data_IF_652190330717
#
_entry.id   IF_652190330717
#
_cell.length_a   1.000
_cell.length_b   1.000
_cell.length_c   1.000
_cell.angle_alpha   90.00
_cell.angle_beta   90.00
_cell.angle_gamma   90.00
#
_symmetry.space_group_name_H-M   'P 1'
#
loop_
_entity.id
_entity.type
_entity.pdbx_description
1 polymer ?
#
# COMPACT_ATOMS: atom_id res chain seq x y z
N UNK A 1 -29.72 -18.13 -8.38
CA UNK A 1 -29.86 -16.66 -8.42
C UNK A 1 -31.34 -16.25 -7.91
N UNK A 2 -31.49 -17.63 -6.77
CA UNK A 2 -33.12 -17.25 -5.75
C UNK A 2 -32.68 -16.79 -4.34
N UNK A 3 -31.49 -16.88 -4.24
CA UNK A 3 -31.10 -16.17 -2.37
C UNK A 3 -30.39 -14.93 -2.46
N UNK A 4 -30.65 -14.10 -3.15
CA UNK A 4 -30.49 -12.49 -3.01
C UNK A 4 -31.74 -11.96 -2.34
N UNK A 5 -31.58 -11.21 -1.40
CA UNK A 5 -32.72 -10.48 -1.01
C UNK A 5 -33.29 -9.57 -1.97
N UNK A 6 -34.51 -9.04 -2.21
CA UNK A 6 -34.72 -7.56 -3.22
C UNK A 6 -33.76 -6.65 -3.07
N UNK A 7 -33.19 -6.35 -2.07
CA UNK A 7 -32.21 -5.06 -2.32
C UNK A 7 -31.04 -5.25 -2.86
N UNK A 8 -30.70 -6.42 -3.28
CA UNK A 8 -29.81 -7.01 -4.26
C UNK A 8 -30.09 -6.81 -5.74
N UNK A 9 -31.28 -6.30 -6.11
CA UNK A 9 -31.45 -5.83 -7.51
C UNK A 9 -32.06 -4.30 -7.68
N UNK A 10 -32.11 -3.80 -6.68
CA UNK A 10 -32.20 -1.94 -6.35
C UNK A 10 -30.96 -1.78 -6.39
N UNK A 11 -30.67 -1.28 -7.65
CA UNK A 11 -29.34 -0.11 -7.51
C UNK A 11 -29.76 1.04 -7.31
N UNK A 12 -28.87 1.21 -5.89
CA UNK A 12 -29.63 2.57 -5.04
C UNK A 12 -29.69 4.17 -5.83
N UNK A 13 -28.73 4.24 -6.90
CA UNK A 13 -28.79 5.42 -7.93
C UNK A 13 -28.30 5.18 -8.85
N UNK A 14 -29.07 4.75 -9.37
CA UNK A 14 -28.78 4.24 -10.86
C UNK A 14 -28.51 5.40 -11.99
N UNK A 15 -27.24 5.53 -12.88
CA UNK A 15 -27.06 6.90 -13.65
C UNK A 15 -28.28 7.01 -14.95
N UNK A 16 -28.75 7.84 -14.68
CA UNK A 16 -30.11 8.53 -15.35
C UNK A 16 -29.70 8.35 -16.64
N UNK A 17 -30.59 8.41 -17.69
CA UNK A 17 -29.71 8.37 -19.07
C UNK A 17 -29.61 9.81 -19.91
N UNK A 18 -30.16 10.73 -18.38
CA UNK A 18 -29.35 12.05 -18.48
C UNK A 18 -28.70 12.52 -18.53
N UNK A 19 -27.81 12.12 -16.96
CA UNK A 19 -26.80 12.19 -16.41
C UNK A 19 -25.70 10.98 -17.62
N UNK A 20 -25.85 10.16 -17.82
CA UNK A 20 -24.67 9.28 -18.81
C UNK A 20 -24.06 10.26 -19.62
N UNK A 21 -24.37 11.30 -20.90
CA UNK A 21 -23.98 12.06 -21.08
C UNK A 21 -22.72 12.98 -20.71
N UNK A 22 -22.99 13.43 -19.68
CA UNK A 22 -22.07 14.28 -18.17
C UNK A 22 -21.28 13.12 -17.50
N UNK A 23 -21.48 12.02 -18.12
CA UNK A 23 -20.87 10.91 -17.18
C UNK A 23 -19.47 10.92 -17.92
N UNK A 24 -20.00 10.22 -19.31
CA UNK A 24 -18.96 9.94 -20.51
C UNK A 24 -17.90 11.33 -21.11
N UNK A 25 -18.70 12.28 -20.60
CA UNK A 25 -18.06 14.04 -20.78
C UNK A 25 -16.92 13.88 -19.65
N UNK A 26 -17.12 13.93 -18.42
CA UNK A 26 -16.60 13.87 -17.19
C UNK A 26 -15.64 13.03 -18.05
N UNK A 27 -15.81 12.08 -18.16
CA UNK A 27 -14.56 11.13 -18.09
C UNK A 27 -13.75 10.47 -18.84
N UNK A 28 -13.87 11.42 -20.33
CA UNK A 28 -13.47 12.19 -21.66
C UNK A 28 -12.51 13.00 -21.27
N UNK A 29 -12.81 14.07 -20.44
CA UNK A 29 -12.01 15.06 -19.76
C UNK A 29 -11.11 14.57 -19.04
N UNK A 30 -11.28 13.80 -17.85
CA UNK A 30 -10.28 13.43 -17.37
C UNK A 30 -8.88 12.55 -17.68
N UNK A 31 -9.30 11.90 -18.77
CA UNK A 31 -8.17 10.89 -19.85
C UNK A 31 -7.77 12.02 -20.32
N UNK A 32 -8.54 12.78 -21.43
CA UNK A 32 -7.89 13.96 -22.08
C UNK A 32 -6.62 15.01 -21.09
N UNK A 33 -7.68 15.20 -20.17
CA UNK A 33 -6.69 16.01 -19.07
C UNK A 33 -5.17 15.39 -18.34
N UNK A 34 -5.44 14.13 -18.30
CA UNK A 34 -4.83 13.04 -17.85
C UNK A 34 -3.56 12.99 -18.77
N UNK A 35 -3.31 13.14 -20.42
CA UNK A 35 -2.93 13.11 -21.50
C UNK A 35 -2.50 14.19 -21.70
N UNK A 36 -2.75 15.36 -21.28
CA UNK A 36 -2.37 16.61 -21.63
C UNK A 36 -1.30 17.14 -20.47
N UNK A 37 -1.67 16.42 -19.42
CA UNK A 37 -0.58 16.42 -18.13
C UNK A 37 0.42 16.07 -18.40
N UNK A 38 0.37 14.68 -18.96
CA UNK A 38 1.66 13.84 -19.19
C UNK A 38 2.63 14.49 -20.91
N UNK A 39 1.68 15.03 -21.67
CA UNK A 39 2.58 15.82 -22.72
C UNK A 39 2.94 16.73 -22.28
N UNK A 40 2.77 17.61 -21.36
CA UNK A 40 3.27 18.96 -20.64
C UNK A 40 4.68 18.36 -20.12
N UNK A 41 4.64 17.55 -19.34
CA UNK A 41 5.41 17.06 -18.55
C UNK A 41 5.98 16.42 -19.28
N UNK A 42 6.05 15.79 -20.24
CA UNK A 42 6.96 15.53 -20.82
C UNK A 42 8.09 16.54 -22.15
N UNK A 43 7.49 17.61 -22.36
CA UNK A 43 7.99 19.00 -23.53
C UNK A 43 9.10 18.96 -22.11
N UNK A 44 8.55 19.86 -20.36
CA UNK A 44 9.35 19.95 -19.70
C UNK A 44 10.59 19.50 -19.09
N UNK A 45 10.20 17.95 -19.03
CA UNK A 45 11.44 16.99 -18.55
C UNK A 45 12.37 16.49 -20.01
N UNK A 46 12.02 16.56 -20.96
CA UNK A 46 12.42 15.79 -22.33
C UNK A 46 12.46 14.24 -21.67
N UNK A 47 11.84 13.95 -20.88
CA UNK A 47 11.59 12.24 -20.72
C UNK A 47 10.40 11.93 -20.25
N UNK A 48 9.75 11.35 -21.12
CA UNK A 48 8.50 10.36 -21.19
C UNK A 48 8.61 9.48 -20.04
N UNK A 49 9.67 8.75 -19.50
CA UNK A 49 9.61 8.14 -18.05
C UNK A 49 9.41 9.31 -17.14
N UNK A 50 10.14 10.00 -17.21
CA UNK A 50 10.10 11.20 -15.94
C UNK A 50 8.73 11.70 -15.82
N UNK A 51 8.02 12.22 -17.25
CA UNK A 51 6.60 12.57 -16.93
C UNK A 51 5.67 11.53 -16.35
N UNK A 52 5.84 10.14 -17.11
CA UNK A 52 5.01 8.95 -16.55
C UNK A 52 4.84 9.01 -15.02
N UNK A 53 6.25 8.62 -14.60
CA UNK A 53 6.87 8.71 -13.29
C UNK A 53 5.97 10.11 -12.02
N UNK A 54 5.75 11.39 -12.80
CA UNK A 54 5.67 12.48 -12.07
C UNK A 54 4.38 12.26 -11.90
N UNK A 55 3.83 12.06 -13.41
CA UNK A 55 2.05 11.84 -13.59
C UNK A 55 1.61 11.11 -12.37
N UNK A 56 1.89 10.26 -12.35
CA UNK A 56 1.92 8.78 -11.03
C UNK A 56 1.94 9.20 -9.98
N UNK A 57 2.86 9.90 -9.26
CA UNK A 57 3.08 10.55 -8.37
C UNK A 57 2.14 11.70 -8.13
N UNK A 58 2.10 12.59 -8.44
CA UNK A 58 1.10 14.10 -8.87
C UNK A 58 -0.09 13.39 -8.27
N UNK A 59 -0.99 12.17 -9.01
CA UNK A 59 -2.33 12.35 -8.96
C UNK A 59 -2.98 11.99 -7.54
N UNK A 60 -2.47 10.50 -7.64
CA UNK A 60 -2.98 10.09 -6.42
C UNK A 60 -2.45 10.59 -4.92
N UNK A 61 -1.19 11.20 -5.03
CA UNK A 61 -0.76 12.12 -3.79
C UNK A 61 -1.46 13.54 -3.67
N UNK A 62 -2.11 14.10 -4.82
CA UNK A 62 -2.62 15.50 -4.99
C UNK A 62 -3.95 15.32 -4.64
N UNK A 63 -4.70 13.95 -5.14
CA UNK A 63 -6.08 13.65 -4.67
C UNK A 63 -6.05 13.10 -3.04
N UNK A 64 -5.04 12.57 -2.92
CA UNK A 64 -4.68 12.36 -1.00
C UNK A 64 -4.76 13.22 -0.05
N UNK A 65 -4.19 14.75 -0.60
CA UNK A 65 -3.98 15.61 0.25
C UNK A 65 -5.35 16.59 0.08
N UNK A 66 -6.02 16.41 -1.11
CA UNK A 66 -7.46 17.32 -1.90
C UNK A 66 -8.21 16.69 -0.68
N UNK A 67 -8.51 15.23 -0.60
CA UNK A 67 -9.56 14.97 0.54
C UNK A 67 -8.85 15.14 1.80
N UNK A 68 -7.85 14.95 2.03
CA UNK A 68 -7.22 15.47 3.23
C UNK A 68 -8.03 17.12 3.89
N UNK A 69 -7.89 17.95 2.89
CA UNK A 69 -7.92 19.63 2.97
C UNK A 69 -9.01 19.78 2.64
N UNK A 70 -10.08 18.71 1.76
CA UNK A 70 -11.58 18.87 1.89
C UNK A 70 -12.09 18.88 3.47
N UNK A 71 -11.58 17.51 3.78
CA UNK A 71 -12.46 17.16 5.11
C UNK A 71 -11.65 17.89 6.54
N UNK A 72 -10.65 18.75 6.52
CA UNK A 72 -10.26 19.10 7.11
C UNK A 72 -10.69 20.48 7.45
N UNK A 73 -11.26 21.07 6.34
CA UNK A 73 -11.63 22.53 6.03
C UNK A 73 -13.22 22.38 5.81
N UNK A 74 -14.01 21.12 5.95
CA UNK A 74 -15.30 20.78 5.70
C UNK A 74 -16.45 21.36 6.80
N UNK A 75 -17.20 21.83 7.15
CA UNK A 75 -18.10 22.11 8.00
C UNK A 75 -18.82 20.82 8.75
N UNK A 76 -18.83 20.20 7.82
CA UNK A 76 -19.49 18.79 7.74
C UNK A 76 -18.67 18.02 8.76
N UNK A 77 -17.43 18.05 9.25
CA UNK A 77 -16.82 17.11 9.90
C UNK A 77 -16.57 17.64 11.52
N UNK A 78 -16.66 17.25 12.35
CA UNK A 78 -17.20 17.67 14.03
C UNK A 78 -15.37 17.86 14.15
N UNK A 79 -15.52 18.70 15.26
CA UNK A 79 -13.63 18.80 16.11
C UNK A 79 -13.51 17.40 16.40
N UNK A 80 -14.52 16.60 16.45
CA UNK A 80 -14.04 15.12 17.52
C UNK A 80 -13.48 14.42 16.01
N UNK A 81 -14.31 14.12 14.86
CA UNK A 81 -13.73 13.34 13.68
C UNK A 81 -12.63 14.69 13.11
N UNK A 82 -12.50 15.30 13.30
CA UNK A 82 -10.97 16.35 13.03
C UNK A 82 -9.71 15.68 13.66
N UNK A 83 -10.02 15.21 14.76
CA UNK A 83 -8.91 15.00 15.68
C UNK A 83 -8.88 12.92 15.06
N UNK A 84 -9.75 12.56 14.92
CA UNK A 84 -9.70 11.36 14.25
C UNK A 84 -8.78 11.45 12.98
N UNK A 85 -9.29 12.27 12.30
CA UNK A 85 -8.00 12.41 10.65
C UNK A 85 -6.79 12.88 11.10
N UNK A 86 -6.62 13.46 11.92
CA UNK A 86 -5.19 13.70 12.78
C UNK A 86 -4.63 12.31 13.00
N UNK A 87 -5.26 11.50 14.19
CA UNK A 87 -4.94 10.07 13.96
C UNK A 87 -4.52 9.26 13.25
N UNK A 88 -5.16 8.89 11.66
CA UNK A 88 -5.26 8.42 10.46
C UNK A 88 -4.11 8.92 9.93
N UNK A 89 -3.71 10.22 9.89
CA UNK A 89 -2.56 10.88 8.67
C UNK A 89 -1.20 9.57 8.87
N UNK A 90 -0.56 9.48 10.53
CA UNK A 90 0.54 8.33 10.16
C UNK A 90 0.37 7.59 9.64
N UNK A 91 -0.50 7.19 10.05
CA UNK A 91 -0.93 5.49 9.40
C UNK A 91 -1.05 5.21 8.43
N UNK A 92 -1.92 6.25 7.61
CA UNK A 92 -1.77 6.34 6.04
C UNK A 92 -0.12 6.92 5.35
N UNK A 93 0.67 7.38 6.08
CA UNK A 93 1.49 7.32 5.89
C UNK A 93 2.72 5.83 5.50
N UNK A 94 2.59 5.52 6.95
CA UNK A 94 2.93 3.85 7.51
C UNK A 94 2.36 3.04 6.23
N UNK A 95 1.53 3.13 5.50
CA UNK A 95 0.74 2.29 4.73
C UNK A 95 0.92 2.69 2.80
N UNK A 96 1.43 4.03 2.67
CA UNK A 96 1.83 4.49 1.47
C UNK A 96 3.37 3.50 1.60
N UNK A 97 4.22 4.12 2.64
CA UNK A 97 5.93 3.30 2.48
C UNK A 97 5.58 1.60 2.68
N UNK A 98 4.27 1.18 3.37
CA UNK A 98 4.32 -0.58 3.38
C UNK A 98 4.15 -0.67 1.64
N UNK A 99 3.09 0.25 0.88
CA UNK A 99 2.48 -0.58 -0.15
C UNK A 99 3.79 0.24 -1.20
N UNK A 100 4.47 0.86 -0.84
CA UNK A 100 5.61 1.38 -1.36
C UNK A 100 6.84 0.30 -2.24
N UNK A 101 7.41 -0.54 -0.93
CA UNK A 101 7.70 -1.40 -0.90
C UNK A 101 7.54 -3.02 -1.68
N UNK A 102 6.52 -3.22 -0.90
CA UNK A 102 5.34 -4.43 -1.40
C UNK A 102 4.77 -4.58 -2.61
N UNK A 103 4.45 -3.11 -3.89
CA UNK A 103 4.47 -3.67 -5.15
C UNK A 103 5.64 -3.76 -5.74
N UNK A 104 6.77 -3.30 -5.17
CA UNK A 104 8.57 -3.93 -5.74
C UNK A 104 8.39 -5.10 -6.62
N UNK A 105 7.34 -5.95 -5.84
CA UNK A 105 6.94 -7.52 -5.97
C UNK A 105 7.27 -7.62 -7.56
N UNK A 106 6.20 -6.97 -8.33
CA UNK A 106 6.15 -6.43 -9.89
C UNK A 106 7.19 -6.02 -10.34
N UNK A 107 8.10 -4.96 -9.87
CA UNK A 107 9.12 -4.12 -10.37
C UNK A 107 10.71 -4.75 -10.44
N UNK A 108 11.30 -4.29 -9.12
CA UNK A 108 12.73 -4.71 -8.59
C UNK A 108 12.98 -5.88 -8.52
N UNK A 109 11.94 -6.41 -7.85
CA UNK A 109 12.10 -8.16 -6.97
C UNK A 109 11.86 -9.18 -8.13
N UNK A 110 10.73 -8.65 -8.99
CA UNK A 110 11.00 -9.58 -10.57
C UNK A 110 12.23 -9.45 -11.48
N UNK A 111 12.44 -8.14 -10.91
CA UNK A 111 13.94 -8.41 -12.05
C UNK A 111 15.61 -8.80 -11.36
N UNK A 112 14.97 -8.99 -9.95
CA UNK A 112 16.33 -9.56 -9.19
C UNK A 112 15.81 -11.46 -9.16
N UNK A 113 14.63 -11.72 -8.95
CA UNK A 113 14.26 -12.92 -9.69
C UNK A 113 15.07 -13.40 -11.26
N UNK A 114 14.91 -12.48 -12.38
CA UNK A 114 15.52 -12.91 -13.53
C UNK A 114 16.61 -13.05 -13.27
N UNK A 115 17.69 -11.82 -12.82
CA UNK A 115 18.60 -11.50 -13.38
C UNK A 115 19.70 -12.00 -12.48
N UNK A 116 19.00 -12.12 -11.21
CA UNK A 116 20.11 -11.91 -9.97
C UNK A 116 20.03 -13.44 -9.41
N UNK A 117 19.18 -14.08 -9.27
CA UNK A 117 18.51 -15.66 -8.82
C UNK A 117 19.06 -16.98 -9.11
N UNK A 118 19.71 -17.35 -9.10
CA UNK A 118 19.62 -19.07 -9.18
C UNK A 118 18.53 -19.89 -8.80
N UNK A 119 17.71 -20.16 -9.92
CA UNK A 119 16.69 -20.80 -9.76
C UNK A 119 16.18 -22.34 -9.59
N UNK A 120 18.02 -22.57 -9.66
CA UNK A 120 17.96 -24.53 -9.65
C UNK A 120 17.77 -24.80 -7.82
N UNK A 121 16.59 -25.93 -8.23
CA UNK A 121 16.88 -26.80 -6.37
C UNK A 121 17.44 -27.72 -6.64
N UNK A 122 18.89 -27.95 -5.85
CA UNK A 122 19.42 -29.02 -5.87
C UNK A 122 19.21 -30.25 -5.19
N UNK A 123 18.34 -30.12 -4.20
CA UNK A 123 17.49 -31.42 -3.79
C UNK A 123 16.42 -32.41 -5.07
N UNK A 124 16.19 -31.22 -5.83
CA UNK A 124 15.05 -31.98 -6.77
C UNK A 124 14.95 -32.22 -8.23
N UNK A 125 16.71 -30.90 -8.43
CA UNK A 125 16.76 -30.72 -9.67
C UNK A 125 15.64 -30.04 -10.77
N UNK A 126 14.52 -29.32 -9.94
CA UNK A 126 13.89 -28.28 -10.92
C UNK A 126 14.47 -27.37 -10.36
N UNK A 127 13.84 -26.85 -11.67
CA UNK A 127 14.45 -24.60 -12.26
C UNK A 127 13.23 -24.33 -11.60
N UNK A 128 13.40 -22.80 -10.85
CA UNK A 128 12.45 -22.03 -10.58
C UNK A 128 12.34 -20.89 -11.28
N UNK A 129 11.05 -20.84 -11.73
CA UNK A 129 11.08 -20.03 -13.27
C UNK A 129 10.73 -18.13 -12.55
N UNK A 130 11.69 -17.23 -12.85
CA UNK A 130 11.37 -15.81 -12.12
C UNK A 130 9.68 -15.93 -11.84
N UNK A 131 8.68 -15.84 -12.90
CA UNK A 131 7.20 -15.54 -12.49
C UNK A 131 6.81 -16.28 -11.43
N UNK A 132 7.14 -17.54 -11.35
CA UNK A 132 7.03 -18.49 -9.85
C UNK A 132 7.13 -17.85 -8.67
N UNK A 133 8.55 -16.80 -8.73
CA UNK A 133 8.30 -15.80 -7.44
C UNK A 133 6.92 -15.03 -6.98
N UNK A 134 5.83 -14.59 -8.36
CA UNK A 134 4.95 -14.08 -8.04
C UNK A 134 3.74 -14.81 -7.34
N UNK A 135 4.11 -15.77 -7.63
CA UNK A 135 2.71 -16.95 -6.55
C UNK A 135 2.73 -17.02 -5.17
N UNK A 136 4.20 -17.11 -4.69
CA UNK A 136 4.50 -17.21 -3.11
C UNK A 136 3.80 -16.29 -2.41
N UNK A 137 3.52 -14.69 -3.12
CA UNK A 137 2.46 -13.96 -2.07
C UNK A 137 1.30 -14.88 -1.89
N UNK A 138 0.10 -14.85 -2.74
CA UNK A 138 -1.44 -15.35 -2.76
C UNK A 138 -1.40 -16.55 -2.16
N UNK A 139 -0.37 -17.50 -2.34
CA UNK A 139 0.32 -18.67 -1.56
C UNK A 139 0.32 -18.66 -0.36
N UNK A 140 0.87 -17.78 0.33
CA UNK A 140 1.49 -17.29 1.84
C UNK A 140 0.86 -17.00 2.06
N UNK A 141 -0.16 -16.22 1.61
CA UNK A 141 -1.64 -15.32 2.01
C UNK A 141 -2.41 -16.95 2.63
N UNK A 142 -3.01 -17.64 1.77
CA UNK A 142 -3.79 -18.95 1.99
C UNK A 142 -3.31 -19.53 2.83
N UNK A 143 -2.49 -20.04 3.18
CA UNK A 143 -1.65 -21.28 3.73
C UNK A 143 -1.55 -20.02 5.61
N UNK A 144 -1.13 -19.00 5.46
CA UNK A 144 -0.78 -18.60 6.31
C UNK A 144 -2.17 -17.67 7.51
N UNK A 145 -2.99 -16.82 6.53
CA UNK A 145 -4.10 -16.01 6.72
C UNK A 145 -5.20 -17.15 7.90
N UNK A 146 -5.60 -18.19 7.59
CA UNK A 146 -6.28 -18.77 9.22
C UNK A 146 -5.87 -18.64 10.13
N UNK A 147 -4.56 -19.02 10.10
CA UNK A 147 -3.00 -19.08 11.45
C UNK A 147 -3.21 -17.13 11.71
N UNK A 148 -3.11 -16.54 11.43
CA UNK A 148 -2.69 -14.97 11.65
C UNK A 148 -4.04 -14.86 12.15
N UNK A 149 -5.32 -14.76 11.39
CA UNK A 149 -6.56 -14.73 11.80
C UNK A 149 -6.73 -15.58 13.21
N UNK A 150 -6.68 -16.55 13.27
CA UNK A 150 -6.97 -17.56 14.45
C UNK A 150 -5.84 -16.83 15.68
N UNK A 151 -4.81 -16.10 15.55
CA UNK A 151 -4.22 -15.47 16.04
C UNK A 151 -4.53 -14.39 16.89
N UNK A 152 -5.30 -13.55 15.94
CA UNK A 152 -5.78 -12.05 15.96
C UNK A 152 -6.89 -12.70 17.21
N UNK A 153 -7.85 -13.60 16.91
CA UNK A 153 -9.14 -13.87 17.76
C UNK A 153 -8.76 -14.17 18.85
N UNK A 154 -7.83 -14.82 18.72
CA UNK A 154 -7.15 -15.84 20.37
C UNK A 154 -6.54 -14.50 20.93
N UNK A 155 -6.03 -13.23 21.07
CA UNK A 155 -5.78 -12.31 21.33
C UNK A 155 -6.30 -10.95 21.22
N UNK A 156 -7.84 -11.34 20.95
CA UNK A 156 -8.62 -10.03 20.98
C UNK A 156 -8.92 -9.51 22.36
N UNK A 157 -9.14 -8.42 22.50
CA UNK A 157 -8.43 -7.55 23.78
C UNK A 157 -7.32 -7.57 24.50
N UNK A 158 -5.99 -8.02 23.61
CA UNK A 158 -4.68 -8.19 24.42
C UNK A 158 -3.86 -7.47 23.53
N UNK A 159 -3.05 -7.20 24.33
CA UNK A 159 -1.87 -6.93 23.49
C UNK A 159 -1.54 -8.03 22.32
N UNK A 160 -1.14 -7.76 20.86
CA UNK A 160 -1.06 -6.17 20.22
C UNK A 160 -2.28 -5.39 20.14
N UNK A 161 -2.44 -4.68 20.61
CA UNK A 161 -3.29 -3.62 19.77
C UNK A 161 -3.83 -3.09 18.49
N UNK A 162 -4.87 -2.98 17.60
CA UNK A 162 -5.19 -2.39 16.26
C UNK A 162 -3.55 -1.73 15.78
N UNK A 163 -3.32 -0.93 16.45
CA UNK A 163 -2.20 0.67 15.77
C UNK A 163 -0.80 -0.38 16.22
N UNK A 164 -1.19 -0.88 17.33
CA UNK A 164 0.61 -1.89 17.34
C UNK A 164 0.62 -2.87 16.38
N UNK A 165 -0.01 -3.86 15.76
CA UNK A 165 0.08 -4.59 14.64
C UNK A 165 0.14 -4.25 13.38
N UNK A 166 -0.32 -2.77 13.50
CA UNK A 166 -0.18 -1.70 12.41
C UNK A 166 1.37 -1.37 11.98
N UNK A 167 1.84 -1.31 13.22
CA UNK A 167 3.09 -0.58 13.33
C UNK A 167 4.21 -2.04 13.29
N UNK A 168 4.22 -3.00 13.68
CA UNK A 168 4.37 -4.21 13.55
C UNK A 168 4.51 -4.36 12.01
N UNK A 169 3.61 -3.87 11.42
CA UNK A 169 3.93 -4.81 9.66
C UNK A 169 4.73 -3.26 9.24
N UNK A 170 4.77 -2.48 9.24
CA UNK A 170 5.40 -1.07 8.86
C UNK A 170 6.92 -1.65 9.41
N UNK A 171 7.19 -1.59 10.18
CA UNK A 171 8.24 -2.24 10.66
C UNK A 171 8.97 -3.99 9.94
N UNK A 172 8.22 -4.44 9.82
CA UNK A 172 8.52 -5.83 8.94
C UNK A 172 8.98 -5.44 7.78
N UNK A 173 7.92 -4.87 6.83
CA UNK A 173 8.38 -4.56 5.45
C UNK A 173 9.39 -3.80 5.30
N UNK A 174 9.59 -3.02 6.15
CA UNK A 174 10.96 -1.46 6.53
C UNK A 174 12.03 -2.51 6.27
N UNK A 175 11.79 -3.57 7.48
CA UNK A 175 13.46 -4.46 7.64
C UNK A 175 13.42 -5.34 6.27
N UNK A 176 12.41 -5.55 5.12
CA UNK A 176 12.35 -6.43 4.48
C UNK A 176 13.17 -5.75 3.04
N UNK A 177 13.33 -4.58 3.56
CA UNK A 177 13.55 -3.54 2.30
C UNK A 177 15.62 -3.81 2.77
N UNK A 178 15.58 -3.93 3.76
CA UNK A 178 17.02 -3.91 4.21
C UNK A 178 17.55 -5.40 3.68
N UNK A 179 16.82 -6.47 3.56
CA UNK A 179 17.16 -7.90 3.00
C UNK A 179 17.31 -7.98 2.01
N UNK A 180 16.48 -7.03 0.87
CA UNK A 180 16.25 -6.73 -0.45
C UNK A 180 17.42 -6.12 -0.71
N UNK A 181 18.13 -4.88 -0.07
CA UNK A 181 19.43 -4.07 -0.33
C UNK A 181 20.67 -4.95 0.01
N UNK A 182 20.74 -5.92 0.76
CA UNK A 182 21.37 -6.68 1.12
C UNK A 182 21.87 -7.81 -0.49
N UNK A 183 20.45 -8.47 -0.76
CA UNK A 183 20.74 -9.19 -1.93
C UNK A 183 20.98 -8.22 -2.84
N UNK A 184 20.73 -7.42 -3.43
CA UNK A 184 20.99 -6.68 -4.34
C UNK A 184 22.44 -5.96 -4.51
N UNK A 185 23.25 -6.26 -3.35
CA UNK A 185 24.62 -5.60 -2.92
C UNK A 185 25.18 -6.88 -2.79
N UNK A 186 24.80 -8.04 -2.64
CA UNK A 186 25.54 -9.49 -2.52
C UNK A 186 26.06 -10.22 -4.02
N UNK A 187 24.46 -10.20 -4.61
CA UNK A 187 24.55 -11.29 -5.87
C UNK A 187 23.98 -10.03 -7.01
N UNK A 188 25.47 -9.81 -7.52
CA UNK A 188 25.78 -8.75 -9.01
C UNK A 188 25.04 -9.18 -10.14
N UNK A 189 24.56 -10.09 -10.58
CA UNK A 189 24.43 -11.20 -11.86
C UNK A 189 25.65 -11.97 -12.29
N UNK A 190 25.33 -12.74 -13.35
CA UNK A 190 26.61 -13.23 -13.84
C UNK A 190 27.10 -14.84 -12.90
N UNK A 191 27.99 -14.73 -12.31
CA UNK A 191 28.83 -15.73 -11.32
C UNK A 191 28.38 -15.61 -9.75
N UNK A 192 27.33 -14.48 -9.63
CA UNK A 192 27.25 -14.29 -8.26
C UNK A 192 25.82 -14.02 -8.42
N UNK A 193 24.93 -15.38 -8.11
CA UNK A 193 23.79 -15.69 -8.13
C UNK A 193 23.28 -16.12 -6.36
N UNK A 194 21.47 -15.51 -6.30
CA UNK A 194 21.46 -15.36 -5.32
C UNK A 194 20.41 -16.87 -5.24
N UNK A 195 20.61 -17.54 -4.46
CA UNK A 195 20.80 -19.02 -4.24
C UNK A 195 18.74 -18.97 -3.84
N UNK A 196 18.03 -20.01 -4.76
CA UNK A 196 16.50 -20.06 -5.02
C UNK A 196 15.67 -19.35 -4.24
N UNK A 197 16.03 -20.49 -2.73
CA UNK A 197 15.24 -19.60 -1.36
C UNK A 197 15.09 -18.41 -1.11
N UNK A 198 16.05 -17.27 -1.26
CA UNK A 198 16.62 -16.28 -0.53
C UNK A 198 15.14 -15.48 -0.95
N UNK A 199 15.07 -15.18 -2.09
CA UNK A 199 13.64 -14.41 -2.60
C UNK A 199 12.44 -14.82 -2.24
N UNK A 200 12.40 -15.85 -2.18
CA UNK A 200 11.30 -16.72 -1.35
C UNK A 200 11.04 -16.26 -0.52
N UNK A 201 11.98 -16.49 0.57
CA UNK A 201 11.67 -15.88 2.52
C UNK A 201 11.42 -14.47 2.19
N UNK A 202 12.22 -13.63 1.57
CA UNK A 202 11.47 -11.96 1.29
C UNK A 202 9.58 -11.74 1.28
N UNK A 203 9.61 -12.79 -0.45
CA UNK A 203 8.17 -13.12 -0.06
C UNK A 203 6.92 -13.14 0.94
N UNK A 204 7.78 -14.04 1.80
CA UNK A 204 6.75 -14.68 2.70
C UNK A 204 7.07 -13.69 4.09
N UNK A 205 8.31 -13.11 4.02
CA UNK A 205 8.01 -11.74 5.02
C UNK A 205 6.97 -10.71 4.70
N UNK A 206 7.36 -10.25 3.58
CA UNK A 206 6.46 -9.43 3.11
C UNK A 206 5.21 -9.65 3.25
N UNK A 207 4.89 -10.80 2.74
CA UNK A 207 2.82 -11.29 2.97
C UNK A 207 2.89 -11.45 4.39
N UNK A 208 3.82 -11.70 5.45
CA UNK A 208 3.32 -11.72 6.77
C UNK A 208 3.17 -10.68 7.25
N UNK A 209 3.99 -9.39 6.75
CA UNK A 209 3.48 -8.25 7.12
C UNK A 209 2.64 -7.37 6.93
N UNK A 210 1.91 -8.35 5.70
CA UNK A 210 0.84 -7.65 4.99
C UNK A 210 -0.52 -8.03 5.69
N UNK A 211 -0.63 -9.60 6.51
CA UNK A 211 -1.40 -10.07 7.09
C UNK A 211 -1.42 -9.17 8.05
N UNK A 212 -0.72 -8.35 8.72
CA UNK A 212 -1.20 -7.49 9.89
C UNK A 212 -1.46 -6.08 9.91
N UNK A 213 -0.97 -6.04 8.15
CA UNK A 213 -1.63 -4.61 8.22
C UNK A 213 -3.14 -4.64 7.39
N UNK A 214 -3.16 -5.52 6.42
CA UNK A 214 -4.72 -5.16 5.25
C UNK A 214 -6.26 -5.32 6.58
N UNK A 215 -6.01 -6.47 7.09
CA UNK A 215 -7.24 -6.14 7.90
C UNK A 215 -7.46 -5.70 8.92
N UNK A 216 -6.48 -4.83 9.31
CA UNK A 216 -6.16 -3.87 10.31
C UNK A 216 -6.61 -2.46 9.84
N UNK A 217 -5.72 -2.05 8.83
CA UNK A 217 -6.01 -0.49 7.70
C UNK A 217 -7.13 -0.59 7.41
N UNK A 218 -7.91 -1.63 7.17
CA UNK A 218 -9.14 -1.69 6.59
C UNK A 218 -10.46 -1.06 7.76
N UNK A 219 -9.96 -2.05 8.40
CA UNK A 219 -11.03 -1.62 10.14
C UNK A 219 -10.49 -0.32 10.96
N UNK A 220 -9.06 -0.06 10.76
CA UNK A 220 -8.90 1.57 11.24
C UNK A 220 -9.43 2.61 10.38
N UNK A 221 -9.03 2.38 8.75
CA UNK A 221 -9.96 3.31 8.24
C UNK A 221 -11.06 3.51 8.34
N UNK A 222 -12.42 2.55 8.43
CA UNK A 222 -13.60 2.68 8.57
C UNK A 222 -13.91 3.42 10.11
N UNK A 223 -13.04 2.84 11.36
CA UNK A 223 -13.59 3.36 12.30
C UNK A 223 -12.75 5.16 12.85
N UNK A 224 -11.91 5.41 12.47
CA UNK A 224 -11.62 6.71 12.03
C UNK A 224 -12.63 7.86 10.98
N UNK A 225 -13.06 7.36 9.87
CA UNK A 225 -14.22 7.91 9.07
C UNK A 225 -14.92 9.03 9.68
N UNK A 226 -14.99 10.14 9.24
CA UNK A 226 -16.04 10.93 9.35
C UNK A 226 -17.28 10.69 8.37
N UNK A 227 -18.53 10.48 9.19
CA UNK A 227 -19.64 10.28 8.95
C UNK A 227 -20.08 10.81 7.23
N UNK A 228 -19.89 11.76 7.11
CA UNK A 228 -20.31 12.68 5.85
C UNK A 228 -19.02 11.96 4.87
N UNK A 229 -18.12 11.60 5.48
CA UNK A 229 -16.84 11.15 3.79
C UNK A 229 -16.82 10.08 4.30
N UNK A 230 -17.30 8.84 4.52
CA UNK A 230 -17.03 7.24 4.93
C UNK A 230 -16.94 7.01 3.29
N UNK A 231 -16.52 7.21 2.41
CA UNK A 231 -16.36 6.87 0.72
C UNK A 231 -15.00 7.19 0.61
N UNK A 232 -15.16 9.03 0.79
CA UNK A 232 -13.54 9.04 0.58
C UNK A 232 -12.70 9.14 1.57
N UNK A 233 -13.10 8.20 2.60
CA UNK A 233 -11.64 7.61 3.81
C UNK A 233 -11.71 6.75 3.07
N UNK A 234 -12.51 6.05 2.31
CA UNK A 234 -11.85 4.64 1.98
C UNK A 234 -11.21 4.47 0.53
N UNK A 235 -11.43 5.40 -0.45
CA UNK A 235 -10.60 5.85 -1.05
C UNK A 235 -9.24 6.35 -0.72
N UNK A 236 -9.00 7.29 -0.31
CA UNK A 236 -7.88 7.33 0.93
C UNK A 236 -6.91 6.19 1.62
N UNK A 237 -8.06 5.01 1.83
CA UNK A 237 -7.11 3.97 1.69
C UNK A 237 -6.85 3.26 0.68
N UNK A 238 -7.32 3.24 -0.36
CA UNK A 238 -6.95 2.91 -1.65
C UNK A 238 -5.75 3.64 -2.07
N UNK A 239 -6.21 5.21 -2.09
CA UNK A 239 -4.98 6.25 -2.90
C UNK A 239 -3.26 5.51 -1.52
N UNK A 240 -3.34 4.89 -0.53
CA UNK A 240 -2.16 4.05 -0.20
C UNK A 240 -1.00 3.79 -1.18
N UNK A 241 -1.88 2.86 -1.67
CA UNK A 241 -0.71 1.94 -3.13
C UNK A 241 -1.04 2.33 -4.46
N UNK A 242 -1.92 3.33 -4.41
CA UNK A 242 -1.56 4.52 -5.79
C UNK A 242 -0.57 5.23 -6.07
N UNK A 243 -0.51 6.00 -4.61
CA UNK A 243 0.97 7.02 -3.74
C UNK A 243 2.36 6.50 -3.90
N UNK A 244 2.06 5.01 -3.01
CA UNK A 244 3.36 4.29 -2.79
C UNK A 244 3.92 3.72 -4.19
N UNK A 245 3.01 3.24 -5.32
CA UNK A 245 4.10 3.14 -6.62
C UNK A 245 4.60 4.40 -7.25
N UNK A 246 3.42 5.29 -7.48
CA UNK A 246 3.87 6.80 -7.67
C UNK A 246 5.34 7.10 -6.86
N UNK A 247 5.45 7.36 -5.98
CA UNK A 247 6.42 7.29 -4.97
C UNK A 247 7.66 6.70 -5.40
N UNK A 248 6.93 5.25 -5.60
CA UNK A 248 8.42 4.36 -5.98
C UNK A 248 8.92 4.55 -7.87
N UNK A 249 7.59 5.16 -8.39
CA UNK A 249 8.36 5.31 -9.33
C UNK A 249 9.14 6.52 -9.87
N UNK A 250 8.75 7.42 -9.31
CA UNK A 250 9.46 9.21 -9.43
C UNK A 250 10.56 9.04 -8.91
N UNK A 251 10.77 8.19 -7.81
CA UNK A 251 12.11 8.01 -7.20
C UNK A 251 13.13 7.27 -7.94
N UNK A 252 12.83 5.88 -8.39
CA UNK A 252 13.46 5.43 -9.24
C UNK A 252 13.95 6.34 -10.79
N UNK A 253 13.14 7.21 -11.36
CA UNK A 253 13.14 7.73 -12.15
C UNK A 253 14.19 8.78 -12.35
N UNK A 254 14.27 9.13 -10.95
CA UNK A 254 15.62 10.28 -10.30
C UNK A 254 16.77 9.25 -9.63
N UNK A 255 16.68 8.24 -9.61
CA UNK A 255 17.79 7.55 -9.51
C UNK A 255 18.39 6.58 -10.02
N UNK A 256 18.03 6.76 -11.60
CA UNK A 256 18.59 5.40 -12.31
C UNK A 256 20.08 4.66 -12.11
N UNK A 257 21.06 6.47 -11.93
CA UNK A 257 22.47 5.92 -11.85
C UNK A 257 23.12 5.82 -10.19
N UNK A 258 21.91 5.34 -9.42
CA UNK A 258 22.46 4.80 -8.10
C UNK A 258 21.90 3.05 -8.01
N UNK A 259 22.75 2.39 -7.36
CA UNK A 259 22.53 1.05 -6.88
C UNK A 259 21.50 0.67 -6.58
N UNK A 260 20.93 -0.56 -6.87
CA UNK A 260 19.46 -0.61 -6.55
C UNK A 260 19.45 -1.17 -4.56
N UNK A 261 20.85 -1.12 -4.01
CA UNK A 261 21.25 -1.54 -2.74
C UNK A 261 20.88 -0.44 -1.91
N UNK A 262 21.32 0.75 -2.47
CA UNK A 262 21.22 1.79 -2.07
C UNK A 262 19.63 2.56 -1.81
N UNK A 263 18.92 2.10 -2.96
CA UNK A 263 17.63 2.43 -3.25
C UNK A 263 16.74 1.90 -1.90
N UNK A 264 16.75 0.51 -1.47
CA UNK A 264 16.33 -0.26 -0.72
C UNK A 264 16.74 -0.01 0.40
N UNK A 265 18.36 0.69 0.50
CA UNK A 265 18.47 0.86 2.23
C UNK A 265 18.07 1.93 2.59
N UNK A 266 17.63 3.46 1.80
CA UNK A 266 17.26 4.42 2.38
C UNK A 266 15.78 4.59 1.89
N UNK A 267 15.17 3.53 1.72
CA UNK A 267 13.57 2.97 1.71
C UNK A 267 13.42 2.68 2.82
N UNK A 268 13.87 1.39 3.38
CA UNK A 268 14.12 0.72 4.85
C UNK A 268 14.15 1.88 6.00
N UNK A 269 15.33 2.55 5.78
CA UNK A 269 15.34 3.73 6.83
C UNK A 269 14.29 4.69 7.05
N UNK A 270 13.60 4.87 5.80
CA UNK A 270 12.94 5.81 5.85
C UNK A 270 11.63 4.87 6.55
N UNK A 271 10.88 4.17 6.36
CA UNK A 271 10.13 2.83 6.59
C UNK A 271 10.44 2.64 8.09
N UNK A 272 11.62 1.80 8.61
CA UNK A 272 12.02 2.02 9.94
C UNK A 272 11.56 3.14 11.10
N UNK A 273 12.76 4.68 10.11
CA UNK A 273 11.77 5.37 10.87
C UNK A 273 10.40 5.85 11.14
N UNK A 274 9.66 5.64 10.40
CA UNK A 274 8.05 6.04 10.18
C UNK A 274 7.49 4.84 10.60
N UNK A 275 8.17 3.77 11.18
CA UNK A 275 7.68 2.73 12.03
C UNK A 275 7.42 2.77 13.61
N UNK A 276 8.87 3.71 13.79
CA UNK A 276 9.17 3.83 15.64
C UNK A 276 8.44 4.91 15.57
N UNK A 277 8.33 5.93 14.47
CA UNK A 277 7.06 6.95 15.09
C UNK A 277 5.77 6.33 15.41
N UNK A 278 5.34 5.42 14.43
CA UNK A 278 3.74 4.83 14.69
C UNK A 278 4.36 4.27 16.25
N UNK A 279 5.10 3.55 16.59
CA UNK A 279 4.86 2.66 18.08
C UNK A 279 4.83 4.13 19.16
N UNK A 280 5.85 5.19 18.89
CA UNK A 280 5.44 6.44 20.13
C UNK A 280 4.76 6.84 19.42
N UNK A 281 3.49 6.91 19.00
CA UNK A 281 2.15 7.75 18.23
C UNK A 281 1.29 6.72 19.03
N UNK A 282 1.53 5.39 18.98
CA UNK A 282 0.02 4.35 19.56
C UNK A 282 -0.58 4.58 20.40
N UNK A 283 0.34 4.85 21.61
CA UNK A 283 -0.96 5.30 22.46
C UNK A 283 -1.78 6.24 22.70
N UNK A 284 -1.49 7.33 22.04
CA UNK A 284 -2.35 8.82 21.37
C UNK A 284 -3.40 8.58 20.87
N UNK A 285 -2.63 7.37 19.66
CA UNK A 285 -3.69 7.76 18.46
C UNK A 285 -4.93 6.67 19.02
N UNK A 286 -4.35 5.41 20.19
CA UNK A 286 -5.10 4.74 20.95
C UNK A 286 -6.50 5.41 21.49
N UNK A 287 -5.97 6.05 22.24
CA UNK A 287 -6.54 6.77 22.95
C UNK A 287 -7.73 7.75 22.01
N UNK A 288 -7.32 8.56 21.16
CA UNK A 288 -8.41 9.04 20.01
C UNK A 288 -9.31 8.28 19.33
N UNK A 289 -9.19 6.69 19.42
CA UNK A 289 -9.62 5.77 18.89
C UNK A 289 -10.97 4.92 19.72
N UNK A 290 -10.40 5.80 21.26
CA UNK A 290 -11.37 4.17 22.55
C UNK A 290 -12.65 4.59 22.60
N UNK A 291 -13.00 5.89 21.83
CA UNK A 291 -14.18 6.03 21.89
C UNK A 291 -15.35 5.28 20.80
N UNK A 292 -14.74 5.26 19.51
CA UNK A 292 -15.08 4.41 18.49
C UNK A 292 -15.46 3.00 18.36
N UNK A 293 -15.08 2.26 19.59
CA UNK A 293 -15.58 0.91 20.13
C UNK A 293 -16.97 0.89 21.54
N UNK A 294 -17.35 2.49 21.41
CA UNK A 294 -18.81 2.56 22.06
C UNK A 294 -19.75 2.89 21.06
N UNK A 295 -19.47 3.22 19.98
CA UNK A 295 -20.70 3.24 19.06
C UNK A 295 -20.74 2.17 18.51
N UNK A 296 -20.30 1.04 18.14
CA UNK A 296 -20.76 -0.07 17.84
C UNK A 296 -21.37 -1.15 18.35
N UNK A 297 -21.80 -1.03 19.88
CA UNK A 297 -22.52 -1.79 20.70
C UNK A 297 -24.31 -0.98 20.94
N UNK A 298 -24.00 -0.09 20.00
CA UNK A 298 -26.07 0.19 20.45
C UNK A 298 -26.08 0.28 18.76
#
# INVERSE_FOLDING_TARGET
>A
RHKLSAFAFTVPNPIRPEERTRFVLVSVLIVAGTAALVAVLSTLTGSLLDAISTTMLIIPAGAALGYFALMFRSPKVTARERSHLRAYIPLWIGAVLFFMISEQAAGKMATFAKDYTDGHIPVIGWVISPETYQSINPATIVILAPFIGWLFTRRAGKFPSTIMKFAISVLTIGTSAFILGYGFQTWTGGAKLAPWWFLAVVFIIQTVAELFLSPVGLSTTSALAPKNFASQTMSLWLLTTATGQGLAGFIISRTEHVANSTYYYGLGVVTVAVAIILFVVAPWTERKMADVGVTSQD
#
